data_IF_740619865442
#
_entry.id   IF_740619865442
#
_cell.length_a   1.000
_cell.length_b   1.000
_cell.length_c   1.000
_cell.angle_alpha   90.00
_cell.angle_beta   90.00
_cell.angle_gamma   90.00
#
_symmetry.space_group_name_H-M   'P 1'
#
loop_
_entity.id
_entity.type
_entity.pdbx_description
1 polymer ?
#
# COMPACT_ATOMS: atom_id res chain seq x y z
N UNK A 1 -59.55 8.74 -43.39
CA UNK A 1 -59.07 8.20 -41.91
C UNK A 1 -57.75 9.14 -41.38
N UNK A 2 -58.44 9.73 -40.59
CA UNK A 2 -58.10 11.00 -39.62
C UNK A 2 -56.38 10.70 -38.78
N UNK A 3 -55.69 11.00 -39.54
CA UNK A 3 -54.46 10.69 -38.07
C UNK A 3 -54.28 11.96 -37.09
N UNK A 4 -54.02 11.22 -35.82
CA UNK A 4 -53.89 11.86 -34.61
C UNK A 4 -53.00 12.93 -34.49
N UNK A 5 -52.64 14.07 -34.47
CA UNK A 5 -51.77 15.02 -34.31
C UNK A 5 -51.60 14.53 -32.71
N UNK A 6 -50.62 14.60 -32.29
CA UNK A 6 -50.01 14.11 -31.32
C UNK A 6 -49.83 15.85 -30.99
N UNK A 7 -50.40 16.22 -30.14
CA UNK A 7 -50.10 18.04 -29.79
C UNK A 7 -48.77 17.85 -29.42
N UNK A 8 -48.05 19.13 -29.79
CA UNK A 8 -46.62 19.63 -29.57
C UNK A 8 -46.41 19.95 -28.21
N UNK A 9 -47.79 20.36 -26.97
CA UNK A 9 -47.53 20.14 -25.99
C UNK A 9 -47.59 18.54 -25.14
N UNK A 10 -47.78 17.45 -25.40
CA UNK A 10 -47.87 16.80 -24.95
C UNK A 10 -46.11 15.73 -25.38
N UNK A 11 -45.78 15.76 -26.42
CA UNK A 11 -44.55 15.48 -26.53
C UNK A 11 -43.19 16.31 -25.74
N UNK A 12 -43.34 17.35 -25.69
CA UNK A 12 -42.32 18.57 -24.55
C UNK A 12 -42.62 17.85 -22.94
N UNK A 13 -44.11 17.58 -22.94
CA UNK A 13 -44.09 17.05 -21.53
C UNK A 13 -43.83 15.30 -20.86
N UNK A 14 -43.71 14.44 -22.49
CA UNK A 14 -42.94 13.57 -22.33
C UNK A 14 -41.43 13.44 -22.48
N UNK A 15 -40.87 14.42 -22.54
CA UNK A 15 -39.10 14.58 -22.81
C UNK A 15 -38.71 15.49 -21.70
N UNK A 16 -39.84 16.10 -21.06
CA UNK A 16 -39.22 16.66 -19.97
C UNK A 16 -39.30 16.14 -18.92
N UNK A 17 -40.55 15.11 -18.75
CA UNK A 17 -40.26 13.67 -17.54
C UNK A 17 -39.08 12.73 -18.19
N UNK A 18 -39.12 12.53 -19.03
CA UNK A 18 -37.68 11.34 -19.57
C UNK A 18 -36.27 12.42 -18.97
N UNK A 19 -36.30 13.48 -19.27
CA UNK A 19 -34.85 14.17 -18.91
C UNK A 19 -34.91 14.25 -16.91
N UNK A 20 -35.83 14.62 -16.47
CA UNK A 20 -36.37 14.03 -15.12
C UNK A 20 -35.89 12.84 -14.73
N UNK A 21 -36.01 11.98 -15.31
CA UNK A 21 -36.07 10.53 -14.24
C UNK A 21 -34.97 9.65 -15.30
N UNK A 22 -34.24 10.64 -16.28
CA UNK A 22 -32.62 10.24 -16.40
C UNK A 22 -31.50 11.36 -15.88
N UNK A 23 -32.21 12.29 -15.23
CA UNK A 23 -31.35 12.92 -14.25
C UNK A 23 -30.92 13.05 -12.74
N UNK A 24 -31.71 11.69 -12.44
CA UNK A 24 -31.36 11.21 -11.15
C UNK A 24 -30.34 10.14 -11.02
N UNK A 25 -29.61 9.70 -11.70
CA UNK A 25 -28.62 8.77 -11.86
C UNK A 25 -26.93 8.83 -12.84
N UNK A 26 -27.08 9.92 -12.96
CA UNK A 26 -25.53 10.29 -13.69
C UNK A 26 -24.91 11.31 -13.33
N UNK A 27 -25.06 11.88 -12.05
CA UNK A 27 -23.58 12.82 -11.53
C UNK A 27 -22.87 11.85 -10.38
N UNK A 28 -22.01 11.83 -10.47
CA UNK A 28 -21.21 10.96 -9.14
C UNK A 28 -21.62 12.22 -8.05
N UNK A 29 -22.38 12.24 -6.75
CA UNK A 29 -21.96 13.06 -6.24
C UNK A 29 -21.03 13.43 -5.59
N UNK A 30 -20.12 14.04 -5.86
CA UNK A 30 -19.08 14.72 -5.32
C UNK A 30 -19.85 15.72 -4.19
N UNK A 31 -20.71 15.18 -3.23
CA UNK A 31 -20.77 15.39 -1.66
C UNK A 31 -19.73 15.76 -1.32
N UNK A 32 -18.88 16.51 -0.53
CA UNK A 32 -17.98 17.07 0.03
C UNK A 32 -18.87 16.14 1.36
N UNK A 33 -18.10 15.74 2.03
CA UNK A 33 -18.18 15.46 3.29
C UNK A 33 -18.85 16.39 3.81
N UNK A 34 -19.37 17.08 4.04
CA UNK A 34 -20.07 18.32 5.45
C UNK A 34 -20.38 16.84 6.81
N UNK A 35 -19.52 16.52 7.47
CA UNK A 35 -19.06 16.36 8.52
C UNK A 35 -19.50 17.89 9.51
N UNK A 36 -20.27 17.94 10.26
CA UNK A 36 -20.31 19.30 10.86
C UNK A 36 -19.58 19.47 11.47
N UNK A 37 -18.64 20.17 12.12
CA UNK A 37 -17.19 20.31 12.58
C UNK A 37 -18.01 19.89 13.90
N UNK A 38 -18.84 20.00 14.70
CA UNK A 38 -19.58 19.52 15.90
C UNK A 38 -20.16 17.60 15.88
N UNK A 39 -20.22 17.24 14.81
CA UNK A 39 -20.56 16.10 14.43
C UNK A 39 -19.55 14.83 15.19
N UNK A 40 -19.92 14.13 16.52
CA UNK A 40 -19.18 13.06 16.66
C UNK A 40 -19.73 11.40 16.72
N UNK A 41 -20.02 11.29 15.48
CA UNK A 41 -20.31 10.04 15.06
C UNK A 41 -19.50 8.81 14.93
N UNK A 42 -19.26 8.34 15.95
CA UNK A 42 -18.04 7.28 15.61
C UNK A 42 -18.68 5.54 16.49
N UNK A 43 -18.13 4.79 15.13
CA UNK A 43 -18.20 3.37 15.79
C UNK A 43 -17.37 3.38 16.45
N UNK A 44 -17.13 2.79 18.27
CA UNK A 44 -16.27 1.98 18.99
C UNK A 44 -16.33 0.79 19.61
N UNK A 45 -15.33 0.34 20.19
CA UNK A 45 -14.98 -0.69 20.96
C UNK A 45 -14.28 -1.53 20.80
N UNK A 46 -13.89 -3.23 21.45
CA UNK A 46 -12.97 -3.79 21.70
C UNK A 46 -12.99 -4.56 20.76
N UNK A 47 -11.71 -5.23 20.25
CA UNK A 47 -11.19 -6.09 19.65
C UNK A 47 -10.77 -7.15 20.44
N UNK A 48 -11.28 -8.32 20.57
CA UNK A 48 -10.61 -9.68 21.17
C UNK A 48 -10.40 -10.77 19.97
N UNK A 49 -9.64 -11.86 20.67
CA UNK A 49 -9.65 -13.49 20.36
C UNK A 49 -10.61 -13.75 20.76
N UNK A 50 -10.78 -14.96 20.13
CA UNK A 50 -11.38 -16.13 20.37
C UNK A 50 -11.44 -16.55 22.24
N UNK A 51 -10.85 -16.34 22.36
CA UNK A 51 -10.31 -16.50 24.47
C UNK A 51 -10.87 -15.67 24.79
N UNK A 52 -10.83 -13.88 24.52
CA UNK A 52 -11.32 -12.78 25.06
C UNK A 52 -9.77 -12.07 25.24
N UNK A 53 -8.50 -12.23 24.63
CA UNK A 53 -7.21 -11.39 25.01
C UNK A 53 -7.61 -10.58 24.02
N UNK A 54 -7.25 -8.95 23.73
CA UNK A 54 -6.90 -8.12 23.57
C UNK A 54 -5.86 -8.45 21.68
N UNK A 55 -6.45 -7.83 20.60
CA UNK A 55 -5.67 -7.97 19.74
C UNK A 55 -5.79 -6.60 19.14
N UNK A 56 -4.61 -5.96 18.50
CA UNK A 56 -3.81 -4.79 17.88
C UNK A 56 -4.71 -5.81 16.54
N UNK A 57 -5.87 -4.64 15.47
CA UNK A 57 -6.63 -5.24 14.41
C UNK A 57 -6.55 -3.93 13.60
N UNK A 58 -7.32 -4.21 12.38
CA UNK A 58 -7.01 -2.87 11.22
C UNK A 58 -8.96 -2.94 11.56
N UNK A 59 -9.63 -1.17 11.00
CA UNK A 59 -10.71 -1.40 11.26
C UNK A 59 -11.17 -0.31 9.96
N UNK A 60 -12.14 -1.02 9.14
CA UNK A 60 -12.30 -0.23 7.99
C UNK A 60 -13.48 0.22 7.76
N UNK A 61 -14.27 1.78 6.90
CA UNK A 61 -15.54 1.85 6.93
C UNK A 61 -15.23 2.56 5.57
N UNK A 62 -16.52 1.59 5.19
CA UNK A 62 -16.33 1.65 3.72
C UNK A 62 -18.30 2.14 3.22
N UNK A 63 -18.29 3.17 2.73
CA UNK A 63 -19.69 3.70 1.46
C UNK A 63 -20.40 2.05 1.40
N UNK A 64 -22.07 2.14 1.77
CA UNK A 64 -22.62 1.19 0.93
C UNK A 64 -23.48 1.34 -0.26
N UNK A 65 -23.89 0.68 -1.31
CA UNK A 65 -23.09 -0.74 -1.28
C UNK A 65 -21.61 -0.92 -1.38
N UNK A 66 -20.70 -1.55 -0.92
CA UNK A 66 -19.44 -2.04 -1.76
C UNK A 66 -19.85 -2.26 -3.13
N UNK A 67 -19.30 -0.89 -3.77
CA UNK A 67 -19.18 -1.16 -5.74
C UNK A 67 -18.34 -2.30 -5.75
N UNK A 68 -18.49 -2.97 -6.49
CA UNK A 68 -17.29 -3.83 -6.52
C UNK A 68 -16.74 -3.14 -8.14
N UNK A 69 -15.39 -3.16 -8.09
CA UNK A 69 -13.99 -2.47 -8.91
C UNK A 69 -14.43 -3.24 -10.20
N UNK A 70 -15.21 -3.68 -10.88
CA UNK A 70 -15.04 -4.05 -11.99
C UNK A 70 -13.61 -3.57 -13.06
N UNK A 71 -12.28 -4.10 -12.99
CA UNK A 71 -11.71 -3.74 -14.14
C UNK A 71 -12.15 -3.76 -15.01
N UNK A 72 -12.55 -3.33 -15.97
CA UNK A 72 -12.61 -3.80 -17.58
C UNK A 72 -10.98 -4.10 -18.32
N UNK A 73 -10.97 -4.98 -18.89
CA UNK A 73 -9.33 -5.41 -19.38
C UNK A 73 -9.63 -4.22 -20.53
N UNK A 74 -8.72 -3.04 -20.60
CA UNK A 74 -8.63 -2.04 -21.46
C UNK A 74 -9.82 -0.98 -21.36
N UNK A 75 -9.36 -0.09 -20.47
CA UNK A 75 -9.61 1.22 -20.71
C UNK A 75 -9.43 1.71 -19.10
N UNK A 76 -8.33 2.85 -19.40
CA UNK A 76 -8.19 3.83 -17.46
C UNK A 76 -9.45 4.32 -17.21
N UNK A 77 -10.00 3.26 -16.71
CA UNK A 77 -10.73 3.44 -15.29
C UNK A 77 -9.74 4.12 -14.48
N UNK A 78 -9.88 5.06 -14.12
CA UNK A 78 -9.10 5.60 -12.42
C UNK A 78 -9.80 4.27 -11.33
N UNK A 79 -9.19 3.23 -10.84
CA UNK A 79 -9.55 2.55 -10.45
C UNK A 79 -9.79 2.86 -8.59
N UNK A 80 -10.45 4.24 -8.41
CA UNK A 80 -10.79 4.77 -7.03
C UNK A 80 -11.13 3.78 -6.21
N UNK A 81 -10.09 3.22 -4.95
CA UNK A 81 -11.03 3.29 -3.56
C UNK A 81 -12.30 4.06 -3.27
N UNK A 82 -12.97 4.55 -3.87
CA UNK A 82 -14.15 5.46 -3.43
C UNK A 82 -15.13 5.73 -2.75
N UNK A 83 -15.48 4.22 -2.04
CA UNK A 83 -15.95 3.67 -1.29
C UNK A 83 -15.38 3.89 0.18
N UNK A 84 -14.14 3.94 0.48
CA UNK A 84 -12.97 3.68 1.88
C UNK A 84 -13.61 5.33 1.87
N UNK A 85 -14.32 5.16 3.42
CA UNK A 85 -13.87 6.75 4.22
C UNK A 85 -12.80 7.01 4.74
N UNK A 86 -12.42 5.74 6.19
CA UNK A 86 -11.59 6.12 6.97
C UNK A 86 -10.86 4.42 7.28
N UNK A 87 -9.47 4.47 7.04
CA UNK A 87 -8.94 2.87 8.05
C UNK A 87 -8.65 3.59 9.63
N UNK A 88 -8.42 2.45 9.94
CA UNK A 88 -7.85 2.94 11.54
C UNK A 88 -7.25 1.35 12.09
N UNK A 89 -6.83 1.93 13.24
CA UNK A 89 -6.01 0.58 14.18
C UNK A 89 -6.13 0.43 15.34
N UNK A 90 -6.59 -0.64 16.30
CA UNK A 90 -7.42 -0.60 17.60
C UNK A 90 -5.69 -0.88 17.91
N UNK A 91 -5.62 -0.36 19.61
CA UNK A 91 -4.49 0.09 20.02
C UNK A 91 -3.88 -1.34 21.05
N UNK A 92 -3.11 -1.69 21.56
CA UNK A 92 -2.70 -2.59 22.30
C UNK A 92 -3.28 -3.80 22.69
N UNK A 93 -4.51 -3.06 23.78
CA UNK A 93 -5.79 -3.12 24.29
C UNK A 93 -6.86 -3.36 23.64
N UNK A 94 -7.08 -3.50 22.35
CA UNK A 94 -7.95 -3.85 21.48
C UNK A 94 -8.95 -2.88 21.54
N UNK A 95 -8.93 -1.50 21.72
CA UNK A 95 -9.87 -0.24 22.13
C UNK A 95 -9.97 0.21 20.44
N UNK A 96 -10.43 0.36 19.92
CA UNK A 96 -11.04 1.23 18.42
C UNK A 96 -11.79 2.51 18.75
N UNK A 97 -11.97 3.22 18.21
CA UNK A 97 -12.94 4.31 17.69
C UNK A 97 -12.65 5.38 15.97
N UNK A 98 -14.02 5.43 15.78
CA UNK A 98 -13.59 5.61 13.95
C UNK A 98 -14.55 6.33 13.56
N UNK A 99 -14.65 7.53 13.04
CA UNK A 99 -15.56 8.13 12.80
C UNK A 99 -16.46 7.90 11.45
N UNK A 100 -17.63 7.92 11.53
CA UNK A 100 -18.63 7.39 10.63
C UNK A 100 -19.50 8.68 10.05
N UNK A 101 -19.67 8.72 8.76
CA UNK A 101 -20.56 9.59 8.01
C UNK A 101 -22.19 9.30 8.63
N UNK A 102 -22.94 10.33 8.20
CA UNK A 102 -24.09 10.33 8.15
C UNK A 102 -24.56 9.25 7.07
N UNK A 103 -24.49 8.02 7.24
CA UNK A 103 -24.63 7.68 5.71
C UNK A 103 -24.73 5.44 6.25
N UNK A 104 -25.20 4.89 4.95
CA UNK A 104 -25.17 3.37 5.00
C UNK A 104 -23.81 3.26 5.07
N UNK A 105 -22.89 2.53 6.14
CA UNK A 105 -21.74 1.95 5.82
C UNK A 105 -21.56 0.61 5.75
N UNK A 106 -20.36 0.04 5.69
CA UNK A 106 -19.87 -1.43 5.66
C UNK A 106 -18.41 -1.37 6.38
N UNK A 107 -18.63 -1.65 7.83
CA UNK A 107 -17.44 -1.76 9.01
C UNK A 107 -16.72 -3.44 8.72
N UNK A 108 -15.60 -3.12 8.04
CA UNK A 108 -15.15 -4.03 8.21
C UNK A 108 -13.91 -4.10 9.21
N UNK A 109 -13.84 -5.60 10.24
CA UNK A 109 -12.89 -5.61 11.34
C UNK A 109 -12.16 -7.05 10.78
N UNK A 110 -10.64 -6.92 10.44
CA UNK A 110 -9.59 -8.38 10.21
C UNK A 110 -8.39 -7.80 11.02
N UNK A 111 -7.87 -8.91 11.28
CA UNK A 111 -6.38 -8.84 11.17
C UNK A 111 -5.21 -9.93 10.41
N UNK A 112 -6.08 -9.56 9.31
CA UNK A 112 -5.13 -10.12 8.16
C UNK A 112 -5.60 -11.73 7.80
N UNK A 113 -5.00 -12.44 7.03
CA UNK A 113 -5.42 -13.84 6.33
C UNK A 113 -6.03 -14.92 7.29
N UNK A 114 -4.71 -14.81 8.36
CA UNK A 114 -5.03 -15.52 8.95
C UNK A 114 -5.86 -16.26 10.27
N UNK A 115 -6.88 -14.48 10.27
CA UNK A 115 -7.73 -14.10 11.11
C UNK A 115 -9.30 -14.60 10.09
N UNK A 116 -10.56 -14.16 10.91
CA UNK A 116 -11.73 -14.49 10.57
C UNK A 116 -11.79 -13.11 10.48
N UNK A 117 -12.59 -12.67 9.38
CA UNK A 117 -12.76 -10.84 9.16
C UNK A 117 -14.44 -10.62 9.20
N UNK A 118 -14.92 -9.67 10.14
CA UNK A 118 -16.39 -9.26 10.61
C UNK A 118 -16.53 -8.35 8.82
N UNK A 119 -17.87 -8.44 8.93
CA UNK A 119 -18.29 -7.19 7.78
C UNK A 119 -19.56 -6.61 8.05
N UNK A 120 -20.04 -5.72 8.76
CA UNK A 120 -21.31 -5.17 9.32
C UNK A 120 -21.62 -4.22 8.84
N UNK A 121 -22.80 -3.88 8.54
CA UNK A 121 -24.00 -3.04 7.61
C UNK A 121 -24.53 -2.17 9.04
N UNK A 122 -24.33 -0.58 8.94
CA UNK A 122 -25.02 0.40 9.60
C UNK A 122 -25.55 0.95 8.75
N UNK A 123 -26.42 1.81 9.49
CA UNK A 123 -27.16 2.99 9.13
C UNK A 123 -27.04 4.24 9.72
N UNK A 124 -26.32 5.41 9.58
CA UNK A 124 -25.95 5.82 10.53
C UNK A 124 -26.91 7.16 10.70
N UNK A 125 -27.59 7.19 11.74
CA UNK A 125 -28.41 8.78 11.75
C UNK A 125 -27.82 10.14 11.39
N UNK A 126 -27.89 11.25 10.79
CA UNK A 126 -27.36 12.94 11.33
C UNK A 126 -27.32 13.05 12.33
N UNK A 127 -28.58 12.44 13.40
CA UNK A 127 -28.79 13.19 14.48
C UNK A 127 -28.10 12.03 15.87
N UNK A 128 -27.02 11.05 15.36
CA UNK A 128 -27.17 9.94 16.82
C UNK A 128 -25.46 10.64 16.96
N UNK A 129 -25.51 11.07 18.69
CA UNK A 129 -24.64 11.55 19.01
C UNK A 129 -23.82 10.96 20.05
N UNK A 130 -24.39 9.59 20.49
CA UNK A 130 -24.18 8.84 21.27
C UNK A 130 -22.54 8.23 21.27
N UNK A 131 -22.70 7.66 19.72
CA UNK A 131 -21.63 7.09 19.20
C UNK A 131 -22.46 5.36 19.36
N UNK A 132 -21.80 4.49 18.64
CA UNK A 132 -22.54 3.23 18.19
C UNK A 132 -21.09 2.14 19.54
N UNK A 133 -21.37 1.31 20.13
CA UNK A 133 -20.55 0.21 20.62
C UNK A 133 -20.55 -0.47 19.96
N UNK A 134 -19.36 -1.55 19.39
CA UNK A 134 -19.73 -2.67 18.54
C UNK A 134 -18.28 -3.17 18.98
N UNK A 135 -18.52 -4.27 20.02
CA UNK A 135 -17.00 -5.37 20.50
C UNK A 135 -17.22 -6.43 19.37
N UNK A 136 -15.71 -6.67 18.91
CA UNK A 136 -15.58 -8.07 18.22
C UNK A 136 -14.98 -9.07 18.23
N UNK A 137 -15.13 -10.38 18.38
CA UNK A 137 -14.10 -10.99 18.68
C UNK A 137 -14.06 -12.01 17.21
N UNK A 138 -12.68 -12.10 17.30
CA UNK A 138 -11.86 -12.32 15.92
C UNK A 138 -10.96 -14.35 16.09
N UNK A 139 -11.83 -14.76 15.49
CA UNK A 139 -10.90 -16.44 15.31
C UNK A 139 -9.97 -16.23 14.37
N UNK A 140 -8.52 -17.25 15.25
CA UNK A 140 -7.61 -17.26 14.37
C UNK A 140 -7.87 -18.30 13.53
N UNK A 141 -7.98 -18.96 12.31
CA UNK A 141 -7.93 -19.37 11.08
C UNK A 141 -7.36 -20.49 11.03
N UNK A 142 -6.10 -19.46 10.74
CA UNK A 142 -4.58 -20.57 10.75
C UNK A 142 -3.88 -19.98 11.69
N UNK A 143 -2.55 -21.05 11.59
CA UNK A 143 -1.20 -20.45 12.30
C UNK A 143 -0.30 -20.89 11.65
N UNK A 144 0.16 -20.29 10.59
CA UNK A 144 1.25 -20.66 10.31
C UNK A 144 2.65 -20.27 10.50
N UNK A 145 2.88 -19.55 11.39
CA UNK A 145 4.19 -19.90 12.03
C UNK A 145 4.48 -21.25 13.27
N UNK A 146 3.20 -22.05 13.45
CA UNK A 146 3.21 -22.94 13.33
C UNK A 146 3.91 -24.67 12.69
N UNK A 147 4.07 -23.48 11.57
CA UNK A 147 4.65 -24.51 9.81
C UNK A 147 5.81 -23.44 9.59
N UNK A 148 6.30 -22.69 10.63
CA UNK A 148 7.82 -21.90 10.33
C UNK A 148 7.89 -20.48 9.36
N UNK A 149 6.22 -20.65 8.91
CA UNK A 149 5.91 -19.30 7.83
C UNK A 149 5.52 -18.16 8.31
N UNK A 150 6.48 -16.97 8.45
CA UNK A 150 6.31 -15.97 8.61
C UNK A 150 5.55 -14.24 7.89
N UNK A 151 4.85 -14.04 7.63
CA UNK A 151 4.44 -12.88 7.12
C UNK A 151 5.13 -11.96 7.69
N UNK A 152 5.78 -10.89 6.45
CA UNK A 152 6.23 -9.61 6.86
C UNK A 152 6.15 -8.89 5.23
N UNK A 153 7.01 -7.39 5.69
CA UNK A 153 6.86 -6.57 4.34
C UNK A 153 8.29 -5.73 4.51
N UNK A 154 8.88 -6.35 2.89
CA UNK A 154 10.29 -5.88 2.84
C UNK A 154 10.58 -4.41 2.59
N UNK A 155 9.00 -3.73 1.97
CA UNK A 155 9.59 -1.85 1.93
C UNK A 155 8.83 -1.49 2.38
N UNK A 156 8.72 -0.23 3.00
CA UNK A 156 7.47 0.85 3.58
C UNK A 156 8.61 2.09 3.73
N UNK A 157 7.97 3.22 3.95
CA UNK A 157 8.30 4.36 4.33
C UNK A 157 7.63 5.20 5.50
N UNK A 158 8.54 6.26 6.36
CA UNK A 158 8.13 6.38 7.25
C UNK A 158 8.53 8.38 7.15
N UNK A 159 7.77 9.43 7.71
CA UNK A 159 7.81 10.79 7.81
C UNK A 159 9.50 11.15 7.66
N UNK A 160 10.18 9.76 7.98
CA UNK A 160 11.81 9.97 7.87
C UNK A 160 11.79 10.07 6.44
N UNK A 161 11.30 9.84 5.19
CA UNK A 161 11.56 9.72 4.00
C UNK A 161 9.74 10.92 3.16
N UNK A 162 9.55 10.16 2.58
CA UNK A 162 8.08 10.34 2.03
C UNK A 162 7.13 9.68 2.70
N UNK A 163 7.29 9.13 3.67
CA UNK A 163 5.61 8.46 3.97
C UNK A 163 5.40 9.80 4.84
N UNK A 164 3.74 9.38 5.35
CA UNK A 164 2.79 9.89 6.18
C UNK A 164 2.75 10.01 7.73
N UNK A 165 3.47 8.24 7.84
CA UNK A 165 3.30 7.85 9.69
C UNK A 165 4.70 7.93 10.15
N UNK A 166 4.88 8.20 11.61
CA UNK A 166 6.05 7.78 12.37
C UNK A 166 6.11 5.85 12.27
N UNK A 167 7.65 5.59 12.31
CA UNK A 167 8.04 4.22 12.53
C UNK A 167 6.73 3.56 13.52
N UNK A 168 6.56 3.97 14.58
CA UNK A 168 5.44 3.21 15.74
C UNK A 168 4.08 3.15 15.33
N UNK A 169 3.24 4.15 14.74
CA UNK A 169 2.30 3.79 13.93
C UNK A 169 2.17 2.79 12.39
N UNK A 170 3.49 2.61 11.96
CA UNK A 170 3.32 1.46 10.50
C UNK A 170 3.70 0.57 11.30
N UNK A 171 4.40 0.31 12.72
CA UNK A 171 4.58 -1.25 13.27
C UNK A 171 3.08 -1.22 13.58
N UNK A 172 2.29 -0.54 14.41
CA UNK A 172 0.76 -1.06 14.78
C UNK A 172 0.48 -1.11 13.65
N UNK A 173 -0.02 -0.78 12.78
CA UNK A 173 -0.52 -1.34 11.46
C UNK A 173 -0.06 -2.00 10.54
N UNK A 174 1.35 -2.92 10.72
CA UNK A 174 1.24 -3.83 10.38
C UNK A 174 1.33 -5.11 11.25
N UNK A 175 1.42 -5.13 12.51
CA UNK A 175 0.86 -5.77 13.54
C UNK A 175 -1.05 -5.75 13.47
N UNK A 176 -1.65 -4.89 13.28
CA UNK A 176 -2.44 -4.93 12.64
C UNK A 176 -3.33 -5.62 11.42
N UNK A 177 -2.44 -5.95 10.64
CA UNK A 177 -2.63 -6.32 9.62
C UNK A 177 -1.97 -8.02 9.87
N UNK A 178 -1.75 -8.24 10.77
CA UNK A 178 -1.58 -9.69 11.26
C UNK A 178 0.34 -9.92 10.57
N UNK A 179 1.19 -8.85 10.01
CA UNK A 179 2.77 -8.98 10.19
C UNK A 179 3.83 -9.45 10.89
N UNK A 180 4.05 -10.18 10.76
CA UNK A 180 5.01 -10.39 12.58
C UNK A 180 6.06 -9.79 12.30
N UNK A 181 6.75 -9.33 11.16
CA UNK A 181 8.22 -8.20 10.58
C UNK A 181 8.45 -7.28 9.96
N UNK A 182 8.53 -6.91 9.72
CA UNK A 182 8.82 -5.80 8.74
C UNK A 182 10.52 -5.19 8.70
N UNK A 183 10.80 -4.35 7.11
CA UNK A 183 11.92 -3.66 7.13
C UNK A 183 11.22 -2.19 6.94
N UNK A 184 12.19 -1.35 7.62
CA UNK A 184 11.69 0.26 7.36
C UNK A 184 12.64 0.60 6.68
N UNK A 185 12.45 1.36 5.03
CA UNK A 185 13.70 1.82 4.29
C UNK A 185 13.30 2.96 3.87
N UNK A 186 12.96 3.87 4.74
CA UNK A 186 13.06 5.26 4.30
C UNK A 186 14.31 5.71 3.07
N UNK A 187 13.71 6.36 2.14
CA UNK A 187 14.58 6.91 1.28
C UNK A 187 15.95 7.50 1.83
N UNK A 188 17.21 7.09 1.47
CA UNK A 188 18.88 7.67 1.83
C UNK A 188 18.58 8.49 3.17
N UNK A 189 17.76 7.76 4.07
CA UNK A 189 17.98 7.97 5.53
C UNK A 189 17.81 6.94 6.63
N UNK A 190 18.31 7.04 7.78
CA UNK A 190 18.44 5.96 8.66
C UNK A 190 17.95 6.55 9.92
N UNK A 191 17.32 7.86 10.01
CA UNK A 191 17.11 8.85 11.27
C UNK A 191 15.90 7.73 11.77
N UNK A 192 14.35 7.36 11.20
CA UNK A 192 13.44 6.42 11.65
C UNK A 192 14.13 5.04 12.37
N UNK A 193 15.27 4.53 12.21
CA UNK A 193 16.05 3.56 13.18
C UNK A 193 15.82 3.22 13.97
N UNK A 194 15.86 4.05 14.85
CA UNK A 194 16.07 4.01 16.40
C UNK A 194 14.79 3.47 17.11
N UNK A 195 13.51 4.36 16.62
CA UNK A 195 12.43 4.20 17.13
C UNK A 195 11.55 3.80 16.07
N UNK A 196 12.04 2.69 14.73
CA UNK A 196 11.39 1.08 14.80
C UNK A 196 12.14 0.14 15.61
N UNK A 197 13.43 -0.10 15.63
CA UNK A 197 14.07 -1.04 16.32
C UNK A 197 13.32 -0.81 18.02
N UNK A 198 12.96 0.29 18.31
CA UNK A 198 12.10 0.34 19.96
C UNK A 198 10.48 -0.51 19.69
N UNK A 199 10.06 -0.92 18.59
CA UNK A 199 9.31 -1.30 18.48
C UNK A 199 8.93 -2.91 18.72
N UNK A 200 10.17 -3.68 18.86
CA UNK A 200 10.17 -4.83 18.80
C UNK A 200 9.31 -5.84 19.93
N UNK A 201 8.26 -6.46 19.72
CA UNK A 201 7.68 -7.18 20.51
C UNK A 201 8.28 -8.93 20.79
N UNK A 202 7.74 -9.95 21.40
CA UNK A 202 7.67 -10.70 21.50
C UNK A 202 6.86 -11.40 19.87
N UNK A 203 5.91 -10.97 19.20
CA UNK A 203 5.40 -11.07 17.74
C UNK A 203 5.26 -10.27 17.06
N UNK A 204 6.28 -9.23 17.11
CA UNK A 204 7.17 -8.74 15.52
C UNK A 204 8.24 -8.10 16.07
N UNK A 205 9.29 -8.20 14.82
CA UNK A 205 10.72 -7.75 14.68
C UNK A 205 10.78 -6.86 13.22
N UNK A 206 10.80 -5.59 13.81
CA UNK A 206 11.58 -4.67 13.16
C UNK A 206 12.76 -4.89 12.76
N UNK A 207 13.10 -4.61 11.36
CA UNK A 207 14.51 -5.10 10.74
C UNK A 207 14.56 -3.05 10.33
N UNK A 208 15.90 -3.07 10.58
CA UNK A 208 16.70 -2.07 10.11
C UNK A 208 16.92 -1.96 8.29
N UNK A 209 16.48 -0.75 7.70
CA UNK A 209 16.95 -0.99 6.32
C UNK A 209 16.91 0.29 5.35
N UNK A 210 17.12 0.93 4.90
CA UNK A 210 17.19 1.86 3.92
C UNK A 210 17.02 1.49 2.10
N UNK A 211 16.16 2.21 1.50
CA UNK A 211 16.20 2.59 -0.01
C UNK A 211 16.79 3.23 -0.60
N UNK A 212 18.07 3.21 -1.11
CA UNK A 212 19.03 4.12 -1.69
C UNK A 212 18.70 4.55 -2.95
N UNK A 213 18.21 5.46 -3.13
CA UNK A 213 17.46 6.06 -4.24
C UNK A 213 18.30 7.03 -5.35
N UNK A 214 18.30 6.35 -6.65
CA UNK A 214 19.81 6.77 -7.16
C UNK A 214 19.47 7.76 -8.43
N UNK A 215 20.64 9.29 -8.32
CA UNK A 215 20.72 9.96 -9.55
C UNK A 215 21.68 9.67 -10.02
N UNK A 216 21.35 10.13 -11.66
CA UNK A 216 22.46 10.16 -12.15
C UNK A 216 23.67 11.34 -12.03
N UNK A 217 25.01 11.16 -12.68
CA UNK A 217 25.73 12.21 -12.56
C UNK A 217 25.83 12.70 -13.55
N UNK A 218 26.23 14.01 -13.33
CA UNK A 218 26.66 14.73 -15.00
C UNK A 218 27.66 13.89 -16.19
N UNK A 219 28.43 13.21 -15.58
CA UNK A 219 29.09 12.15 -16.22
C UNK A 219 28.19 10.92 -16.42
N UNK A 220 27.40 10.46 -16.21
CA UNK A 220 26.03 9.06 -16.11
C UNK A 220 26.16 9.01 -17.74
N UNK A 221 25.92 8.31 -18.50
CA UNK A 221 25.21 8.01 -19.59
C UNK A 221 23.65 7.32 -19.47
N UNK A 222 23.62 7.17 -18.04
CA UNK A 222 22.35 6.02 -18.09
C UNK A 222 21.31 7.60 -17.03
N UNK A 223 20.24 7.47 -17.40
CA UNK A 223 19.28 8.34 -16.25
C UNK A 223 18.94 8.20 -15.24
N UNK A 224 19.72 7.58 -14.18
CA UNK A 224 19.52 6.95 -12.92
C UNK A 224 19.47 5.20 -12.72
N UNK A 225 20.14 4.94 -11.97
CA UNK A 225 20.30 3.61 -11.76
C UNK A 225 19.30 2.43 -10.72
N UNK A 226 17.95 2.87 -10.82
CA UNK A 226 16.62 2.48 -10.26
C UNK A 226 16.82 2.64 -8.59
N UNK A 227 16.00 2.29 -7.80
CA UNK A 227 16.19 1.99 -6.46
C UNK A 227 17.00 0.51 -5.99
N UNK A 228 17.08 0.45 -4.96
CA UNK A 228 17.74 -0.43 -4.00
C UNK A 228 17.43 -0.66 -2.37
N UNK A 229 17.31 -1.69 -1.70
CA UNK A 229 16.94 -1.86 -0.69
C UNK A 229 18.52 -2.72 0.00
N UNK A 230 19.26 -1.67 0.83
CA UNK A 230 19.82 -2.32 1.71
C UNK A 230 19.40 -2.68 3.19
N UNK A 231 19.44 -4.04 3.72
CA UNK A 231 18.95 -4.50 4.75
C UNK A 231 20.20 -5.07 5.47
N UNK A 232 19.86 -5.59 6.91
CA UNK A 232 20.92 -5.86 8.19
C UNK A 232 22.07 -5.48 8.53
N UNK A 233 22.13 -4.19 7.91
CA UNK A 233 22.62 -3.35 8.34
C UNK A 233 23.19 -2.50 9.28
N UNK A 234 24.30 -1.86 9.92
CA UNK A 234 24.89 -1.33 11.01
C UNK A 234 24.71 -0.01 10.62
N UNK A 235 25.39 0.52 9.38
CA UNK A 235 25.33 2.18 9.10
C UNK A 235 24.68 1.60 6.98
N UNK A 236 24.20 2.60 6.84
CA UNK A 236 23.66 3.29 6.00
C UNK A 236 25.14 2.71 4.37
N UNK A 237 25.17 2.24 3.47
CA UNK A 237 26.06 2.54 2.56
C UNK A 237 25.26 3.41 1.47
N UNK A 238 26.60 4.08 0.60
CA UNK A 238 25.90 4.80 -0.52
C UNK A 238 27.38 6.42 -0.65
N UNK A 239 26.75 7.08 -1.42
CA UNK A 239 27.24 8.32 -1.73
C UNK A 239 26.39 9.34 -0.61
N UNK A 240 27.46 10.13 -0.24
CA UNK A 240 26.54 11.41 0.52
C UNK A 240 25.55 10.82 1.95
N UNK A 241 25.59 9.89 2.44
CA UNK A 241 24.71 9.27 3.44
C UNK A 241 24.69 9.95 4.49
N UNK A 242 25.42 10.63 4.74
CA UNK A 242 25.48 12.01 6.17
C UNK A 242 24.77 13.12 5.61
N UNK A 243 23.93 12.68 4.78
CA UNK A 243 23.45 14.02 4.27
C UNK A 243 22.02 14.33 5.12
N UNK A 244 21.91 15.39 5.83
CA UNK A 244 20.32 15.44 6.43
C UNK A 244 19.03 15.34 5.76
N UNK A 245 19.51 15.90 4.33
CA UNK A 245 18.50 16.77 2.94
C UNK A 245 17.68 14.89 2.90
N UNK A 246 16.46 14.81 3.41
CA UNK A 246 15.55 13.12 3.11
C UNK A 246 15.02 13.68 1.85
N UNK A 247 15.34 14.32 0.90
CA UNK A 247 15.48 14.87 -0.62
C UNK A 247 16.84 14.37 -1.35
N UNK A 248 17.60 14.08 -0.07
CA UNK A 248 18.90 13.62 -0.94
C UNK A 248 18.88 12.46 -1.63
N UNK A 249 19.72 12.63 -2.88
CA UNK A 249 19.91 11.01 -3.67
C UNK A 249 21.03 10.15 -3.25
N UNK A 250 21.68 9.50 -3.69
CA UNK A 250 22.73 8.75 -4.43
C UNK A 250 23.22 9.11 -5.69
N UNK A 251 24.18 10.09 -6.02
CA UNK A 251 24.50 10.52 -7.51
C UNK A 251 25.59 9.31 -8.23
N UNK A 252 25.16 8.53 -8.91
CA UNK A 252 25.64 7.43 -9.40
C UNK A 252 26.46 8.02 -10.91
N UNK A 253 27.50 7.18 -10.98
CA UNK A 253 27.86 7.78 -12.46
C UNK A 253 28.10 6.19 -13.28
N UNK A 254 28.03 5.15 -12.72
CA UNK A 254 27.94 4.22 -13.76
C UNK A 254 28.08 2.84 -12.74
N UNK A 255 27.68 1.31 -13.38
CA UNK A 255 26.93 0.19 -12.90
C UNK A 255 28.40 -0.17 -11.91
N UNK A 256 29.29 0.49 -11.64
CA UNK A 256 30.22 0.08 -10.99
C UNK A 256 29.89 0.85 -9.21
N UNK A 257 29.34 1.66 -9.63
CA UNK A 257 28.64 2.81 -8.51
C UNK A 257 27.80 1.32 -7.23
N UNK A 258 26.75 0.96 -8.75
CA UNK A 258 26.07 -0.15 -7.73
C UNK A 258 26.58 -1.50 -7.18
N UNK A 259 27.63 -2.01 -8.71
CA UNK A 259 28.61 -3.31 -7.43
C UNK A 259 29.07 -2.36 -6.33
N UNK A 260 29.56 -1.71 -5.91
CA UNK A 260 30.44 -1.22 -4.72
C UNK A 260 29.65 -0.97 -3.63
N UNK A 261 28.01 -0.50 -3.67
CA UNK A 261 27.35 -0.44 -2.99
C UNK A 261 26.87 -2.27 -2.51
N UNK A 262 26.65 -2.84 -3.05
CA UNK A 262 26.54 -4.23 -3.23
C UNK A 262 27.87 -4.88 -2.04
N UNK A 263 28.57 -4.37 -2.62
CA UNK A 263 29.85 -5.01 -1.89
C UNK A 263 30.01 -4.65 -0.39
N UNK A 264 29.87 -3.19 -0.51
CA UNK A 264 29.55 -2.38 1.31
C UNK A 264 28.77 -3.06 1.67
N UNK A 265 27.18 -3.66 1.14
CA UNK A 265 26.48 -4.25 2.24
C UNK A 265 26.75 -5.25 2.46
N UNK A 266 27.26 -6.64 1.66
CA UNK A 266 27.90 -7.83 2.00
C UNK A 266 29.03 -7.25 2.88
N UNK A 267 29.73 -6.39 2.93
CA UNK A 267 30.68 -6.22 4.31
C UNK A 267 30.30 -6.43 5.75
N UNK A 268 29.41 -5.89 5.79
CA UNK A 268 28.27 -5.72 6.50
C UNK A 268 27.75 -7.02 6.93
N UNK A 269 27.63 -7.96 6.49
CA UNK A 269 26.55 -9.13 6.06
C UNK A 269 25.10 -8.93 6.10
N UNK A 270 25.24 -7.72 5.47
CA UNK A 270 23.63 -7.02 5.17
C UNK A 270 22.84 -7.79 3.52
N UNK A 271 22.05 -7.57 3.70
CA UNK A 271 20.89 -7.75 2.16
C UNK A 271 20.86 -6.81 1.00
N UNK A 272 21.01 -6.75 -0.16
CA UNK A 272 20.63 -6.02 -0.88
C UNK A 272 19.79 -6.25 -1.81
N UNK A 273 18.53 -6.09 -2.18
CA UNK A 273 17.54 -5.99 -3.01
C UNK A 273 17.54 -4.98 -4.03
N UNK A 274 16.61 -5.27 -5.45
CA UNK A 274 16.41 -4.39 -6.22
C UNK A 274 15.00 -3.78 -6.09
N UNK A 275 14.61 -2.86 -5.81
CA UNK A 275 13.09 -2.62 -5.68
C UNK A 275 12.71 -2.07 -7.13
N UNK A 276 11.42 -2.70 -7.11
CA UNK A 276 10.78 -2.27 -8.52
C UNK A 276 11.30 -2.12 -9.83
N UNK A 277 11.77 -3.30 -10.37
CA UNK A 277 12.90 -2.56 -11.27
C UNK A 277 12.56 -1.95 -12.65
N UNK A 278 11.19 -1.97 -13.09
CA UNK A 278 11.38 -1.67 -14.13
C UNK A 278 9.69 -0.64 -13.95
N UNK A 279 9.67 -0.35 -12.67
CA UNK A 279 9.25 1.10 -12.67
C UNK A 279 9.98 2.65 -13.17
N UNK A 280 8.99 3.41 -13.48
CA UNK A 280 9.54 4.43 -14.05
C UNK A 280 8.93 5.81 -13.81
N UNK A 281 8.21 5.70 -13.09
CA UNK A 281 7.52 7.25 -12.41
C UNK A 281 8.47 8.31 -12.10
N UNK A 282 10.01 7.84 -11.47
CA UNK A 282 10.28 8.90 -11.03
C UNK A 282 12.02 8.99 -12.21
N UNK A 283 12.80 10.18 -11.39
CA UNK A 283 13.59 9.81 -11.60
C UNK A 283 15.34 9.31 -11.63
N UNK A 284 14.89 8.31 -10.93
CA UNK A 284 15.70 7.25 -10.40
C UNK A 284 15.72 6.25 -11.72
N UNK A 285 14.59 5.98 -12.15
CA UNK A 285 14.28 5.40 -13.43
C UNK A 285 14.36 3.63 -13.18
N UNK A 286 14.33 3.07 -14.10
CA UNK A 286 14.44 1.65 -14.39
C UNK A 286 15.55 1.28 -13.56
N UNK A 287 15.99 0.48 -12.91
CA UNK A 287 17.24 -0.20 -13.04
C UNK A 287 18.08 -1.06 -14.47
N UNK A 288 19.40 -0.31 -14.23
CA UNK A 288 20.24 0.10 -15.40
C UNK A 288 21.52 -1.05 -15.62
N UNK A 289 21.98 -1.82 -14.11
CA UNK A 289 22.88 -2.50 -14.11
C UNK A 289 22.53 -4.09 -14.43
N UNK A 290 21.62 -4.71 -15.08
CA UNK A 290 21.48 -5.96 -15.21
C UNK A 290 22.67 -6.40 -16.32
N UNK A 291 22.92 -7.40 -15.78
CA UNK A 291 23.77 -8.02 -16.37
C UNK A 291 25.50 -7.33 -16.44
N UNK A 292 25.80 -6.21 -15.76
CA UNK A 292 26.73 -5.59 -15.10
C UNK A 292 27.41 -5.69 -13.79
N UNK A 293 26.65 -6.29 -13.46
CA UNK A 293 27.14 -6.80 -11.36
C UNK A 293 27.06 -7.85 -11.02
N UNK A 294 27.52 -8.26 -9.76
CA UNK A 294 27.50 -9.60 -9.12
C UNK A 294 26.71 -9.26 -8.22
N UNK A 295 26.47 -10.82 -7.72
CA UNK A 295 26.12 -11.26 -6.27
C UNK A 295 24.68 -10.01 -5.82
N UNK A 296 23.49 -9.64 -6.51
CA UNK A 296 22.69 -8.84 -6.05
C UNK A 296 21.75 -10.38 -5.21
N UNK A 297 21.44 -10.04 -3.93
CA UNK A 297 20.81 -11.16 -3.12
C UNK A 297 18.96 -11.16 -3.50
N UNK A 298 18.55 -10.18 -3.62
CA UNK A 298 17.37 -10.17 -4.01
C UNK A 298 16.37 -9.28 -5.41
N UNK A 299 15.30 -9.45 -5.46
CA UNK A 299 14.44 -8.84 -6.81
C UNK A 299 12.96 -8.38 -5.96
N UNK A 300 12.55 -7.54 -6.37
CA UNK A 300 11.93 -7.56 -5.70
C UNK A 300 10.67 -7.37 -7.02
N UNK A 301 10.25 -8.73 -6.97
CA UNK A 301 9.30 -8.90 -8.06
C UNK A 301 7.51 -8.39 -7.80
N UNK A 302 7.38 -8.14 -6.58
CA UNK A 302 5.65 -7.56 -6.78
C UNK A 302 6.29 -6.39 -5.60
N UNK A 303 5.90 -5.16 -6.09
CA UNK A 303 5.60 -3.85 -5.42
C UNK A 303 4.47 -3.34 -5.31
N UNK A 304 3.58 -3.22 -4.24
CA UNK A 304 2.25 -3.03 -3.80
C UNK A 304 1.51 -3.55 -4.69
N UNK A 305 1.18 -3.02 -5.51
CA UNK A 305 -0.25 -3.79 -6.34
C UNK A 305 0.52 -5.10 -6.94
N UNK A 306 -0.48 -6.07 -6.74
CA UNK A 306 -0.17 -7.79 -7.52
C UNK A 306 0.13 -7.50 -8.57
N UNK A 307 0.76 -8.39 -9.22
CA UNK A 307 1.09 -8.90 -10.64
C UNK A 307 -0.10 -8.92 -11.38
N UNK A 308 -0.39 -8.30 -12.68
CA UNK A 308 -1.71 -8.17 -13.01
C UNK A 308 -2.22 -9.34 -13.69
N UNK A 309 -1.14 -10.12 -14.46
CA UNK A 309 -0.54 -11.39 -15.28
C UNK A 309 0.30 -12.02 -15.16
N UNK A 310 0.51 -13.27 -14.58
CA UNK A 310 1.86 -13.72 -15.03
C UNK A 310 2.36 -14.42 -16.22
N UNK A 311 1.53 -14.03 -17.44
CA UNK A 311 1.80 -13.99 -18.79
C UNK A 311 1.85 -12.66 -19.51
N UNK A 312 2.98 -12.18 -19.92
CA UNK A 312 3.30 -11.06 -21.36
C UNK A 312 2.46 -11.55 -22.35
N UNK A 313 1.26 -11.14 -22.46
CA UNK A 313 0.85 -11.74 -23.63
C UNK A 313 0.25 -9.86 -24.71
N UNK A 314 0.41 -10.10 -25.37
CA UNK A 314 0.31 -8.59 -26.33
C UNK A 314 -1.25 -7.48 -26.41
N UNK A 315 -1.32 -7.91 -25.17
CA UNK A 315 -2.54 -7.13 -24.31
C UNK A 315 -1.82 -6.05 -23.38
N UNK A 316 -0.88 -6.16 -22.76
CA UNK A 316 0.08 -4.97 -21.94
C UNK A 316 0.91 -3.80 -22.67
N UNK A 317 -0.21 -3.46 -23.73
CA UNK A 317 0.67 -2.32 -24.59
C UNK A 317 0.62 -1.20 -23.99
N UNK A 318 0.12 -0.84 -22.82
CA UNK A 318 0.70 0.12 -22.02
C UNK A 318 1.92 -0.25 -20.98
N UNK A 319 2.38 -0.90 -21.07
CA UNK A 319 3.33 -1.60 -19.59
C UNK A 319 2.79 -0.92 -19.00
N UNK A 320 2.06 -1.49 -18.31
CA UNK A 320 1.25 -1.37 -17.01
C UNK A 320 1.94 -2.54 -16.35
N UNK A 321 2.21 -3.81 -16.44
CA UNK A 321 2.38 -4.90 -15.80
C UNK A 321 3.88 -5.34 -15.48
N UNK A 322 4.41 -3.78 -14.31
CA UNK A 322 5.76 -3.85 -14.05
C UNK A 322 6.26 -5.15 -13.41
N UNK A 323 5.57 -5.29 -12.65
CA UNK A 323 5.36 -6.46 -11.72
C UNK A 323 6.02 -8.07 -12.28
N UNK A 324 5.22 -7.78 -13.35
CA UNK A 324 5.10 -9.38 -14.07
C UNK A 324 6.39 -9.26 -14.57
N UNK A 325 7.48 -8.18 -15.35
CA UNK A 325 8.27 -8.05 -16.12
C UNK A 325 9.32 -7.99 -14.72
N UNK A 326 9.27 -7.47 -13.71
CA UNK A 326 10.24 -7.91 -12.55
C UNK A 326 9.89 -9.89 -12.45
N UNK A 327 9.25 -10.63 -12.10
CA UNK A 327 9.13 -11.92 -12.22
C UNK A 327 9.79 -12.83 -13.13
N UNK A 328 9.75 -12.37 -14.59
CA UNK A 328 9.99 -12.92 -15.71
C UNK A 328 11.75 -12.51 -15.38
N UNK A 329 12.20 -11.42 -14.77
CA UNK A 329 13.86 -11.08 -14.72
C UNK A 329 14.19 -11.73 -13.96
N UNK A 330 13.38 -12.39 -12.63
CA UNK A 330 14.26 -13.14 -11.65
C UNK A 330 13.76 -14.54 -12.34
N UNK A 331 13.10 -15.14 -13.24
CA UNK A 331 13.14 -16.37 -13.65
C UNK A 331 14.20 -16.60 -14.42
N UNK A 332 14.65 -15.44 -15.67
CA UNK A 332 15.95 -15.41 -16.24
C UNK A 332 17.12 -15.66 -15.36
N UNK A 333 17.31 -14.99 -14.62
CA UNK A 333 18.47 -15.15 -13.66
C UNK A 333 18.36 -16.55 -12.75
N UNK A 334 17.52 -16.98 -12.22
CA UNK A 334 17.39 -18.89 -11.33
C UNK A 334 17.73 -20.02 -13.06
N UNK A 335 17.40 -19.21 -14.12
CA UNK A 335 17.72 -20.00 -14.89
C UNK A 335 18.60 -20.68 -15.61
N UNK A 336 19.59 -19.52 -15.61
CA UNK A 336 21.11 -19.26 -15.74
C UNK A 336 21.88 -19.65 -14.32
N UNK A 337 21.19 -20.34 -13.58
CA UNK A 337 21.89 -20.67 -12.41
C UNK A 337 22.33 -19.69 -11.23
N UNK A 338 21.59 -18.38 -10.98
CA UNK A 338 22.30 -17.50 -10.28
C UNK A 338 21.20 -18.08 -9.11
N UNK A 339 21.52 -17.88 -7.36
CA UNK A 339 20.80 -18.27 -5.87
C UNK A 339 20.19 -16.35 -5.82
N UNK A 340 19.43 -15.56 -6.27
CA UNK A 340 18.44 -14.50 -5.87
C UNK A 340 17.12 -14.86 -5.51
N UNK A 341 16.68 -14.18 -4.69
CA UNK A 341 15.33 -14.78 -3.99
C UNK A 341 14.72 -13.50 -4.55
N UNK A 342 13.40 -13.73 -4.95
CA UNK A 342 12.00 -13.47 -5.22
C UNK A 342 11.43 -12.27 -3.77
N UNK A 343 11.21 -10.86 -3.89
CA UNK A 343 10.66 -10.61 -2.67
C UNK A 343 9.54 -9.21 -2.79
N UNK A 344 8.43 -9.73 -2.27
CA UNK A 344 7.55 -8.60 -2.33
C UNK A 344 7.21 -7.23 -0.93
N UNK A 345 7.43 -6.52 -1.73
CA UNK A 345 6.99 -5.05 -0.62
C UNK A 345 5.92 -4.44 -1.00
N UNK A 346 5.66 -3.49 0.48
CA UNK A 346 3.88 -2.87 -0.05
C UNK A 346 4.70 -1.61 -0.40
N UNK A 347 5.70 -1.01 -0.25
CA UNK A 347 5.98 0.31 -0.61
C UNK A 347 5.59 0.97 -0.10
N UNK A 348 4.32 1.16 1.39
CA UNK A 348 3.92 1.74 1.83
C UNK A 348 4.32 3.41 3.07
N UNK A 349 3.37 3.74 1.65
CA UNK A 349 3.64 5.42 2.20
C UNK A 349 2.51 5.88 3.25
N UNK A 350 1.45 5.36 2.54
CA UNK A 350 0.30 5.88 3.87
C UNK A 350 -0.77 4.60 3.87
N UNK A 351 -0.09 4.26 5.84
CA UNK A 351 -1.29 3.02 6.27
C UNK A 351 -2.63 3.19 6.20
N UNK A 352 -3.04 4.26 6.16
CA UNK A 352 -4.53 4.36 6.53
C UNK A 352 -4.87 4.75 4.65
N UNK A 353 -4.37 4.52 3.47
CA UNK A 353 -4.80 4.82 2.01
C UNK A 353 -5.78 5.98 1.80
N UNK A 354 -5.45 7.08 2.43
CA UNK A 354 -6.23 8.24 2.54
C UNK A 354 -5.13 9.25 1.47
N UNK A 355 -3.97 9.17 1.71
CA UNK A 355 -3.14 9.44 0.64
C UNK A 355 -2.22 8.81 -0.36
N UNK A 356 -3.29 8.29 -1.25
CA UNK A 356 -2.30 7.77 -2.76
C UNK A 356 -1.60 8.86 -3.28
N UNK A 357 -0.10 8.49 -3.46
CA UNK A 357 0.89 9.43 -4.50
C UNK A 357 0.34 8.96 -5.46
N UNK A 358 0.10 10.14 -6.16
CA UNK A 358 -0.65 10.69 -7.61
C UNK A 358 0.13 9.61 -8.50
#
# INVERSE_FOLDING_TARGET
MSTQKISLKNFLLVMIIFIIVSAFDLFPQKKEILIPKTSQQVIYGKITDQYGKPLIAQVQVWYYPLTKVVMPFGDKVQGRTDNLIQMAYSTKDGYYSVKVPADTIVLIITKGPEWSLVKEKFAIKEKEFNGIEYNVSLKKLYDISKLGWFSGDTHHHSIYSDGHQNPSEIAQAMKGVGLSWGMLTDHNSDTGKKEWLGNKTQDFIPIAGCEISTEASMSSIENGYGHLNQTFINRMNGKNVDNPNIWARAIFDDSKDVQNMIDLTHQQNGLIAVNHPFQAWDWAGRYKSWGKIKYLDAIEVWNGEPPHSFTYNDWDTAHTNINTLAVHAWFSYLNEGNKISGIAGSDCHDIYGTTSYP
#
